data_IF_630501795946
#
_entry.id   IF_630501795946
#
_cell.length_a   1.000
_cell.length_b   1.000
_cell.length_c   1.000
_cell.angle_alpha   90.00
_cell.angle_beta   90.00
_cell.angle_gamma   90.00
#
_symmetry.space_group_name_H-M   'P 1'
#
loop_
_entity.id
_entity.type
_entity.pdbx_description
1 polymer ?
#
# COMPACT_ATOMS: atom_id res chain seq x y z
N UNK A 1 -6.58 40.97 1.26
CA UNK A 1 -6.83 39.54 1.23
C UNK A 1 -5.77 38.64 1.32
N UNK A 2 -4.69 39.27 -0.17
CA UNK A 2 -3.68 38.67 -0.35
C UNK A 2 -2.35 37.94 0.75
N UNK A 3 -2.44 39.06 1.98
CA UNK A 3 -1.74 38.12 3.17
C UNK A 3 -2.59 37.37 3.69
N UNK A 4 -3.53 36.72 3.77
CA UNK A 4 -4.37 35.86 4.56
C UNK A 4 -4.06 34.25 3.77
N UNK A 5 -3.73 34.48 2.59
CA UNK A 5 -4.03 33.55 1.48
C UNK A 5 -2.00 33.06 1.80
N UNK A 6 -1.09 33.88 1.68
CA UNK A 6 0.14 33.72 2.13
C UNK A 6 0.91 33.00 3.55
N UNK A 7 0.24 33.35 4.31
CA UNK A 7 0.20 32.59 5.37
C UNK A 7 -1.12 31.76 5.49
N UNK A 8 -1.74 31.00 5.12
CA UNK A 8 -2.28 29.75 4.92
C UNK A 8 -1.49 28.41 4.23
N UNK A 9 -0.86 29.58 3.04
CA UNK A 9 -0.04 28.75 2.04
C UNK A 9 1.46 28.54 2.90
N UNK A 10 2.15 29.15 3.74
CA UNK A 10 2.97 28.95 4.37
C UNK A 10 3.02 28.46 5.83
N UNK A 11 1.83 28.13 6.28
CA UNK A 11 1.71 27.09 7.10
C UNK A 11 1.43 25.94 6.63
N UNK A 12 1.04 25.56 5.64
CA UNK A 12 0.66 24.30 4.90
C UNK A 12 2.15 23.90 4.63
N UNK A 13 3.11 24.53 4.29
CA UNK A 13 4.45 24.38 3.69
C UNK A 13 5.33 23.98 4.77
N UNK A 14 4.93 24.71 6.09
CA UNK A 14 6.11 24.68 7.00
C UNK A 14 5.24 23.46 7.74
N UNK A 15 4.26 23.19 7.59
CA UNK A 15 3.52 21.32 8.50
C UNK A 15 4.47 20.59 7.48
N UNK A 16 4.33 20.25 6.12
CA UNK A 16 4.93 19.81 4.93
C UNK A 16 6.35 19.47 5.43
N UNK A 17 6.76 20.60 5.43
CA UNK A 17 8.87 20.08 5.77
C UNK A 17 8.87 19.50 7.03
N UNK A 18 8.09 19.67 8.28
CA UNK A 18 7.96 19.34 9.47
C UNK A 18 7.59 17.37 9.60
N UNK A 19 6.31 17.40 8.60
CA UNK A 19 6.06 16.16 8.88
C UNK A 19 7.18 15.23 7.47
N UNK A 20 8.02 15.92 6.65
CA UNK A 20 8.91 15.36 6.33
C UNK A 20 10.39 14.90 6.69
N UNK A 21 10.69 16.39 7.89
CA UNK A 21 11.73 15.98 8.49
C UNK A 21 11.41 15.05 9.60
N UNK A 22 10.03 14.92 10.46
CA UNK A 22 9.94 13.77 11.21
C UNK A 22 9.87 12.38 10.65
N UNK A 23 9.82 12.26 9.21
CA UNK A 23 9.65 11.04 8.55
C UNK A 23 10.97 10.26 8.36
N UNK A 24 11.79 11.19 7.59
CA UNK A 24 13.18 11.00 7.16
C UNK A 24 14.04 10.61 8.75
N UNK A 25 13.68 11.26 9.51
CA UNK A 25 14.52 10.98 10.87
C UNK A 25 13.74 9.50 11.53
N UNK A 26 12.28 9.54 11.44
CA UNK A 26 12.14 7.87 11.69
C UNK A 26 12.33 6.99 11.33
N UNK A 27 12.81 7.09 10.31
CA UNK A 27 13.00 6.06 8.69
C UNK A 27 14.23 5.52 9.52
N UNK A 28 15.22 6.21 9.69
CA UNK A 28 16.89 6.22 10.09
C UNK A 28 16.77 5.74 11.78
N UNK A 29 15.44 6.25 12.25
CA UNK A 29 15.66 6.29 13.71
C UNK A 29 15.02 4.70 14.70
N UNK A 30 13.69 4.46 13.95
CA UNK A 30 13.12 3.40 14.32
C UNK A 30 13.82 1.71 13.91
N UNK A 31 13.58 1.13 14.71
CA UNK A 31 14.65 -0.36 15.10
C UNK A 31 13.82 -1.63 13.85
N UNK A 32 12.27 -1.76 13.70
CA UNK A 32 11.80 -3.02 12.69
C UNK A 32 11.21 -1.94 11.51
N UNK A 33 11.59 -2.90 10.42
CA UNK A 33 10.82 -2.33 9.31
C UNK A 33 9.39 -2.15 9.10
N UNK A 34 8.73 -2.89 9.94
CA UNK A 34 7.16 -2.29 9.70
C UNK A 34 6.52 -0.86 10.26
N UNK A 35 7.43 -0.86 12.04
CA UNK A 35 7.89 0.34 12.65
C UNK A 35 8.10 1.33 11.49
N UNK A 36 9.27 1.36 10.77
CA UNK A 36 10.17 2.15 10.07
C UNK A 36 9.19 2.51 9.01
N UNK A 37 8.30 2.25 8.20
CA UNK A 37 7.24 2.22 7.29
C UNK A 37 6.17 3.37 7.33
N UNK A 38 6.07 3.41 8.83
CA UNK A 38 5.06 4.26 9.48
C UNK A 38 5.11 5.72 9.42
N UNK A 39 6.59 5.83 9.30
CA UNK A 39 7.14 6.95 9.84
C UNK A 39 7.21 7.76 7.95
N UNK A 40 7.99 7.51 7.16
CA UNK A 40 7.55 7.66 5.49
C UNK A 40 6.58 7.99 5.07
N UNK A 41 5.40 6.83 5.27
CA UNK A 41 3.95 6.79 4.55
C UNK A 41 2.94 7.91 5.61
N UNK A 42 3.40 8.58 7.30
CA UNK A 42 3.09 9.91 7.46
C UNK A 42 3.35 10.72 6.53
N UNK A 43 4.80 11.19 6.47
CA UNK A 43 5.58 12.50 5.55
C UNK A 43 4.73 12.34 4.70
N UNK A 44 4.47 11.01 3.70
CA UNK A 44 4.11 10.84 2.08
C UNK A 44 2.50 11.54 2.00
N UNK A 45 1.91 11.23 3.13
CA UNK A 45 0.76 11.72 3.00
C UNK A 45 0.19 12.79 3.92
N UNK A 46 0.46 13.17 4.86
CA UNK A 46 0.32 15.13 5.90
C UNK A 46 1.14 15.73 5.17
N UNK A 47 2.67 15.23 5.08
CA UNK A 47 3.76 16.41 4.33
C UNK A 47 3.55 16.49 3.15
N UNK A 48 3.49 15.61 2.35
CA UNK A 48 3.33 15.73 0.57
C UNK A 48 2.10 16.45 0.42
N UNK A 49 0.69 15.72 0.84
CA UNK A 49 0.06 16.28 0.61
C UNK A 49 -0.21 17.87 1.08
N UNK A 50 -0.09 17.97 2.35
CA UNK A 50 0.22 19.84 2.78
C UNK A 50 0.99 20.81 2.00
N UNK A 51 1.86 20.22 1.22
CA UNK A 51 2.81 20.83 0.22
C UNK A 51 1.83 21.10 -1.15
N UNK A 52 1.24 19.70 -1.90
CA UNK A 52 -0.12 19.91 -2.71
C UNK A 52 -1.10 20.88 -2.46
N UNK A 53 -1.57 20.71 -1.30
CA UNK A 53 -2.60 21.80 -1.00
C UNK A 53 -2.06 23.19 -1.05
N UNK A 54 -0.97 23.47 -0.45
CA UNK A 54 -0.39 24.90 -0.47
C UNK A 54 -1.00 25.37 -2.26
N UNK A 55 -0.26 24.30 -3.23
CA UNK A 55 0.32 24.68 -3.92
C UNK A 55 -1.28 25.02 -4.96
N UNK A 56 -1.95 24.22 -4.87
CA UNK A 56 -3.09 24.00 -5.40
C UNK A 56 -3.91 25.86 -4.94
N UNK A 57 -4.48 26.32 -4.08
CA UNK A 57 -4.15 26.66 -3.31
C UNK A 57 -3.45 28.36 -4.12
N UNK A 58 -2.10 28.37 -3.96
CA UNK A 58 -1.70 29.62 -4.66
C UNK A 58 -2.06 29.61 -6.79
N UNK A 59 -2.06 28.57 -6.91
CA UNK A 59 -2.37 28.41 -8.58
C UNK A 59 -3.54 28.90 -8.58
N UNK A 60 -4.75 28.65 -7.80
CA UNK A 60 -5.62 28.90 -7.76
C UNK A 60 -6.47 30.72 -7.25
N UNK A 61 -5.33 31.39 -6.81
CA UNK A 61 -5.62 32.77 -6.08
C UNK A 61 -4.62 33.18 -7.23
N UNK A 62 -3.51 33.18 -7.28
CA UNK A 62 -2.16 33.86 -7.73
C UNK A 62 -2.81 33.50 -9.35
N UNK A 63 -2.80 32.95 -9.88
CA UNK A 63 -2.63 32.30 -11.46
C UNK A 63 -4.26 32.45 -12.18
N UNK A 64 -5.56 32.05 -11.26
CA UNK A 64 -6.47 32.01 -12.17
C UNK A 64 -6.92 30.92 -13.12
N UNK A 65 -5.69 30.27 -12.81
CA UNK A 65 -6.32 28.82 -13.84
C UNK A 65 -5.50 27.52 -12.56
N UNK A 66 -6.69 26.57 -13.00
CA UNK A 66 -6.27 25.41 -12.18
C UNK A 66 -5.44 23.86 -13.22
N UNK A 67 -4.16 23.81 -12.32
CA UNK A 67 -2.82 23.55 -13.41
C UNK A 67 -3.29 22.10 -12.66
N UNK A 68 -4.48 20.91 -14.06
CA UNK A 68 -4.35 19.72 -14.63
C UNK A 68 -2.93 18.89 -14.15
N UNK A 69 -1.81 19.42 -14.20
CA UNK A 69 -0.34 19.17 -13.85
C UNK A 69 -0.22 18.75 -11.87
N UNK A 70 -0.38 20.10 -11.62
CA UNK A 70 -0.74 19.71 -9.78
C UNK A 70 -1.87 18.55 -9.58
N UNK A 71 -2.95 18.21 -9.82
CA UNK A 71 -3.97 17.07 -9.81
C UNK A 71 -3.20 15.87 -10.13
N UNK A 72 -2.42 16.07 -11.30
CA UNK A 72 -2.13 14.67 -12.10
C UNK A 72 -1.31 14.27 -10.93
N UNK A 73 -0.06 15.36 -10.61
CA UNK A 73 0.89 14.96 -9.46
C UNK A 73 0.44 14.18 -8.02
N UNK A 74 -0.49 14.77 -7.83
CA UNK A 74 -1.14 14.66 -6.20
C UNK A 74 -1.82 13.31 -6.31
N UNK A 75 -2.54 12.61 -7.32
CA UNK A 75 -3.14 11.33 -7.43
C UNK A 75 -2.00 10.89 -7.84
N UNK A 76 -1.13 10.56 -8.84
CA UNK A 76 0.03 9.89 -8.66
C UNK A 76 0.73 9.84 -7.15
N UNK A 77 0.86 10.31 -6.50
CA UNK A 77 1.89 10.42 -5.10
C UNK A 77 0.95 9.72 -4.22
N UNK A 78 -0.43 9.91 -3.87
CA UNK A 78 -1.26 9.55 -3.27
C UNK A 78 -1.55 7.94 -3.44
N UNK A 79 -1.98 7.72 -5.46
CA UNK A 79 -1.58 6.71 -5.52
C UNK A 79 -0.32 5.52 -5.10
N UNK A 80 0.59 5.93 -5.71
CA UNK A 80 1.76 4.96 -5.59
C UNK A 80 2.50 4.85 -3.73
N UNK A 81 2.46 5.94 -2.71
CA UNK A 81 2.70 5.76 -1.67
C UNK A 81 1.94 4.73 -1.21
N UNK A 82 0.56 4.16 -0.95
CA UNK A 82 0.47 2.98 -0.24
C UNK A 82 0.52 1.74 -1.17
N UNK A 83 0.45 2.09 -2.01
CA UNK A 83 0.68 0.84 -3.26
C UNK A 83 1.84 0.47 -2.83
N UNK A 84 3.17 1.01 -2.69
CA UNK A 84 4.63 0.32 -2.66
C UNK A 84 4.58 0.31 -0.76
N UNK A 85 4.10 0.99 -0.08
CA UNK A 85 4.12 0.44 1.46
C UNK A 85 3.43 -0.92 1.49
N UNK A 86 2.14 -1.34 0.78
CA UNK A 86 1.35 -2.48 0.84
C UNK A 86 2.25 -3.38 0.15
N UNK A 87 3.02 -3.06 -1.19
CA UNK A 87 4.03 -4.30 -1.49
C UNK A 87 5.23 -4.97 -0.53
N UNK A 88 6.01 -3.41 0.04
CA UNK A 88 6.92 -3.30 0.90
C UNK A 88 6.27 -4.17 2.34
N UNK A 89 5.59 -3.99 3.16
CA UNK A 89 5.14 -4.72 4.24
C UNK A 89 4.80 -6.22 3.81
N UNK A 90 3.95 -6.60 2.91
CA UNK A 90 3.88 -7.94 2.29
C UNK A 90 5.15 -8.52 2.07
N UNK A 91 5.86 -8.15 1.41
CA UNK A 91 7.62 -8.59 1.01
C UNK A 91 8.38 -8.77 2.93
N UNK A 92 7.94 -7.63 3.59
CA UNK A 92 8.49 -7.99 4.92
C UNK A 92 7.46 -9.35 6.00
N UNK A 93 6.62 -9.57 5.67
CA UNK A 93 6.27 -10.59 6.18
C UNK A 93 6.57 -11.89 5.85
N UNK A 94 6.54 -12.12 4.11
CA UNK A 94 6.87 -13.19 4.18
C UNK A 94 8.44 -13.42 4.07
N UNK A 95 9.19 -12.48 4.47
CA UNK A 95 10.71 -12.63 4.60
C UNK A 95 10.93 -13.38 6.17
N UNK A 96 9.84 -12.77 6.80
CA UNK A 96 9.96 -12.98 8.63
C UNK A 96 9.25 -14.32 9.01
N UNK A 97 8.75 -15.02 7.81
CA UNK A 97 7.73 -16.17 7.84
C UNK A 97 8.84 -17.71 8.31
N UNK A 98 8.76 -18.27 9.86
CA UNK A 98 9.62 -19.10 10.07
C UNK A 98 9.02 -20.48 9.13
N UNK A 99 10.03 -20.74 8.56
CA UNK A 99 9.64 -21.92 7.12
C UNK A 99 9.28 -23.71 7.92
N UNK A 100 9.64 -23.35 9.27
CA UNK A 100 8.60 -24.63 10.26
C UNK A 100 7.53 -24.55 10.39
N UNK A 101 7.00 -23.30 10.20
CA UNK A 101 5.65 -23.45 10.30
C UNK A 101 5.04 -22.90 8.90
N UNK A 102 5.29 -22.90 8.11
CA UNK A 102 4.64 -23.22 6.61
C UNK A 102 4.15 -24.23 6.91
N UNK A 103 2.70 -24.64 6.52
CA UNK A 103 1.90 -25.94 6.03
C UNK A 103 2.69 -26.75 5.03
N UNK A 104 2.98 -28.21 5.75
CA UNK A 104 3.62 -28.82 5.23
C UNK A 104 3.10 -29.36 3.97
N UNK A 105 3.38 -29.84 2.57
CA UNK A 105 2.64 -30.30 1.57
C UNK A 105 1.60 -31.27 2.54
N UNK A 106 0.72 -31.52 1.71
CA UNK A 106 -0.42 -32.56 1.83
C UNK A 106 -0.04 -33.75 0.66
N UNK A 107 0.83 -34.78 1.38
CA UNK A 107 1.72 -35.83 0.72
C UNK A 107 3.04 -35.35 0.75
N UNK A 108 3.89 -36.95 -0.22
CA UNK A 108 5.30 -36.81 -0.32
C UNK A 108 5.79 -35.49 -1.35
N UNK A 109 5.14 -34.84 -1.77
CA UNK A 109 5.51 -33.98 -3.13
C UNK A 109 6.34 -32.70 -2.53
N UNK A 110 7.00 -32.25 -3.79
CA UNK A 110 7.42 -30.66 -3.63
C UNK A 110 6.49 -29.76 -4.31
N UNK A 111 6.02 -28.51 -3.49
CA UNK A 111 4.95 -28.25 -3.58
C UNK A 111 5.04 -26.81 -5.28
N UNK A 112 6.40 -26.81 -4.94
CA UNK A 112 6.30 -26.15 -6.66
C UNK A 112 6.15 -26.89 -7.87
N UNK A 113 5.85 -28.36 -7.88
CA UNK A 113 5.61 -29.20 -9.18
C UNK A 113 4.23 -29.65 -9.10
N UNK A 114 3.71 -29.46 -10.39
CA UNK A 114 2.72 -29.90 -10.79
C UNK A 114 2.27 -31.56 -10.21
N UNK A 115 1.80 -32.26 -9.51
CA UNK A 115 2.05 -33.49 -9.05
C UNK A 115 0.64 -34.00 -9.50
N UNK A 116 0.07 -34.88 -9.86
CA UNK A 116 -0.79 -35.67 -10.79
C UNK A 116 -1.75 -36.32 -9.30
N UNK A 117 -1.06 -36.88 -8.36
CA UNK A 117 -1.79 -37.07 -6.79
C UNK A 117 -2.26 -36.39 -6.04
N UNK A 118 -1.63 -34.74 -6.52
CA UNK A 118 -2.67 -33.63 -5.45
C UNK A 118 -3.81 -33.31 -5.80
N UNK A 119 -4.26 -33.31 -7.28
CA UNK A 119 -5.12 -33.18 -8.48
C UNK A 119 -6.77 -34.14 -7.89
N UNK A 120 -6.99 -33.64 -6.39
CA UNK A 120 -8.40 -34.33 -5.89
C UNK A 120 -9.73 -33.95 -6.65
N UNK A 121 -9.73 -33.41 -8.13
CA UNK A 121 -10.95 -32.60 -8.76
C UNK A 121 -11.25 -34.14 -9.36
N UNK A 122 -10.87 -35.40 -8.99
CA UNK A 122 -11.07 -36.50 -9.68
C UNK A 122 -12.50 -37.27 -9.17
N UNK A 123 -11.92 -36.65 -7.28
CA UNK A 123 -12.56 -37.07 -6.46
C UNK A 123 -13.70 -36.69 -6.24
N UNK A 124 -13.34 -35.14 -5.85
CA UNK A 124 -14.74 -34.10 -5.98
C UNK A 124 -15.90 -34.48 -7.40
N UNK A 125 -15.07 -34.68 -8.25
CA UNK A 125 -16.70 -35.26 -9.51
C UNK A 125 -16.65 -36.20 -9.44
N UNK A 126 -16.57 -37.53 -9.02
CA UNK A 126 -16.47 -38.89 -8.78
C UNK A 126 -17.92 -38.58 -7.67
N UNK A 127 -17.72 -38.10 -6.41
CA UNK A 127 -18.45 -37.84 -4.91
C UNK A 127 -19.97 -37.19 -5.44
N UNK A 128 -19.60 -36.50 -6.55
CA UNK A 128 -20.80 -35.26 -7.20
C UNK A 128 -22.20 -36.87 -7.86
N UNK A 129 -21.18 -37.13 -8.84
CA UNK A 129 -21.98 -38.07 -9.77
C UNK A 129 -22.72 -39.25 -9.00
N UNK A 130 -22.03 -39.61 -7.92
CA UNK A 130 -22.43 -40.74 -6.32
C UNK A 130 -24.05 -40.38 -5.96
N UNK A 131 -23.76 -39.30 -5.60
CA UNK A 131 -24.51 -38.08 -5.02
C UNK A 131 -25.75 -37.49 -5.93
N UNK A 132 -25.52 -37.67 -7.12
CA UNK A 132 -26.77 -37.32 -7.89
C UNK A 132 -27.42 -38.08 -8.49
N UNK A 133 -26.82 -39.72 -8.77
CA UNK A 133 -27.28 -40.71 -8.87
C UNK A 133 -28.46 -41.27 -7.54
N UNK A 134 -28.09 -41.17 -6.61
CA UNK A 134 -28.69 -41.62 -5.31
C UNK A 134 -29.66 -40.37 -5.24
N UNK A 135 -30.20 -39.32 -5.99
CA UNK A 135 -31.15 -38.62 -5.27
C UNK A 135 -32.06 -38.09 -6.38
N UNK A 136 -32.04 -39.36 -7.71
CA UNK A 136 -32.74 -39.60 -8.77
C UNK A 136 -33.86 -40.90 -9.12
N UNK A 137 -33.84 -41.27 -7.41
CA UNK A 137 -34.90 -42.76 -7.44
C UNK A 137 -35.48 -42.06 -6.33
#
# INVERSE_FOLDING_TARGET
>A
MELIWDIVISAFLVIGGIFGFVGSLGLVKLPDPMTRLHAPTKAATVGVGSVLIASMIWFAVKQDHLSLHELIVTVFIFLTAPVTAHFISKANIFRDWPADKLPRPAGEGEWAVHQSDADTSKEELAGEQETEATQQD
#
